data_IF_844288073250
#
_entry.id   IF_844288073250
#
_cell.length_a   1.000
_cell.length_b   1.000
_cell.length_c   1.000
_cell.angle_alpha   90.00
_cell.angle_beta   90.00
_cell.angle_gamma   90.00
#
_symmetry.space_group_name_H-M   'P 1'
#
loop_
_entity.id
_entity.type
_entity.pdbx_description
1 polymer ?
#
# COMPACT_ATOMS: atom_id res chain seq x y z
N UNK A 1 -26.16 11.99 7.26
CA UNK A 1 -25.56 10.76 6.18
C UNK A 1 -24.19 10.06 7.03
N UNK A 2 -24.23 8.53 7.02
CA UNK A 2 -23.51 7.83 7.10
C UNK A 2 -22.19 7.91 6.33
N UNK A 3 -20.96 8.19 6.79
CA UNK A 3 -19.51 8.37 5.68
C UNK A 3 -18.91 7.43 6.28
N UNK A 4 -18.25 6.49 5.40
CA UNK A 4 -17.57 5.72 4.96
C UNK A 4 -16.28 6.47 5.30
N UNK A 5 -15.46 5.87 6.41
CA UNK A 5 -13.86 6.20 6.96
C UNK A 5 -13.04 5.17 5.66
N UNK A 6 -11.82 5.31 5.11
CA UNK A 6 -11.27 4.38 4.75
C UNK A 6 -9.81 4.33 5.27
N UNK A 7 -8.93 3.63 5.30
CA UNK A 7 -7.82 3.33 5.73
C UNK A 7 -6.74 2.47 4.92
N UNK A 8 -6.09 3.35 5.83
CA UNK A 8 -4.40 2.81 5.10
C UNK A 8 -3.50 1.90 6.18
N UNK A 9 -3.37 0.76 5.97
CA UNK A 9 -2.89 -0.13 6.64
C UNK A 9 -1.28 -0.54 5.99
N UNK A 10 -0.50 -0.40 6.96
CA UNK A 10 1.09 -0.15 6.47
C UNK A 10 1.84 -1.03 7.35
N UNK A 11 2.54 -2.35 7.38
CA UNK A 11 2.85 -3.04 8.07
C UNK A 11 4.12 -3.95 7.43
N UNK A 12 5.18 -3.82 8.39
CA UNK A 12 6.45 -4.79 8.11
C UNK A 12 5.98 -6.04 8.23
N UNK A 13 6.77 -7.10 6.83
CA UNK A 13 6.58 -8.66 6.72
C UNK A 13 7.28 -8.70 8.34
N UNK A 14 8.27 -8.80 8.39
CA UNK A 14 9.16 -9.30 9.88
C UNK A 14 9.02 -8.93 10.99
N UNK A 15 8.56 -7.76 11.00
CA UNK A 15 7.97 -7.36 12.55
C UNK A 15 6.60 -7.14 12.73
N UNK A 16 5.90 -6.97 13.81
CA UNK A 16 4.41 -6.64 13.80
C UNK A 16 4.22 -4.85 14.03
N UNK A 17 5.54 -4.65 14.10
CA UNK A 17 5.08 -2.70 14.16
C UNK A 17 4.11 -2.92 12.23
N UNK A 18 2.70 -1.97 13.13
CA UNK A 18 1.88 -1.44 11.85
C UNK A 18 1.95 -0.23 12.32
N UNK A 19 1.54 0.38 11.21
CA UNK A 19 1.05 1.85 11.04
C UNK A 19 0.02 1.95 10.35
N UNK A 20 -1.22 3.03 10.77
CA UNK A 20 -2.49 3.24 10.76
C UNK A 20 -3.00 4.50 10.50
N UNK A 21 -3.70 4.94 9.10
CA UNK A 21 -4.47 5.67 9.11
C UNK A 21 -5.51 5.90 8.33
N UNK A 22 -6.44 6.98 9.06
CA UNK A 22 -8.35 6.86 8.43
C UNK A 22 -8.06 8.20 7.82
N UNK A 23 -8.52 7.99 6.38
CA UNK A 23 -9.65 8.93 5.72
C UNK A 23 -10.64 8.99 5.59
N UNK A 24 -11.52 9.91 4.98
CA UNK A 24 -12.72 10.28 4.77
C UNK A 24 -12.94 9.81 3.48
N UNK A 25 -12.08 9.80 2.71
CA UNK A 25 -11.97 9.20 1.19
C UNK A 25 -11.23 8.46 0.35
N UNK A 26 -11.45 7.59 -0.30
CA UNK A 26 -10.68 6.84 -1.38
C UNK A 26 -9.97 7.62 -2.34
N UNK A 27 -9.07 8.70 -2.20
CA UNK A 27 -9.01 9.58 -3.05
C UNK A 27 -7.05 9.42 -3.55
N UNK A 28 -6.70 10.19 -4.80
CA UNK A 28 -5.28 9.29 -4.66
C UNK A 28 -3.92 10.66 -3.94
N UNK A 29 -4.60 11.41 -3.97
CA UNK A 29 -3.76 12.09 -2.67
C UNK A 29 -3.84 11.76 -1.43
N UNK A 30 -5.06 11.15 -0.85
CA UNK A 30 -5.09 10.59 0.47
C UNK A 30 -3.93 8.89 0.14
N UNK A 31 -3.63 8.87 -1.00
CA UNK A 31 -2.58 7.35 -0.90
C UNK A 31 -1.42 8.20 -0.57
N UNK A 32 -1.40 9.28 -1.47
CA UNK A 32 0.12 9.69 -1.37
C UNK A 32 1.00 10.47 0.09
N UNK A 33 -0.44 10.74 0.70
CA UNK A 33 -0.01 11.51 2.04
C UNK A 33 0.38 10.43 2.98
N UNK A 34 -0.64 9.05 2.79
CA UNK A 34 -0.75 7.52 3.74
C UNK A 34 0.68 7.44 3.63
N UNK A 35 1.32 7.02 2.33
CA UNK A 35 2.65 7.08 2.28
C UNK A 35 3.68 7.57 2.68
N UNK A 36 3.46 9.16 2.86
CA UNK A 36 4.48 10.11 2.97
C UNK A 36 4.35 9.79 4.67
N UNK A 37 3.14 9.50 5.79
CA UNK A 37 3.50 9.36 6.54
C UNK A 37 3.82 8.11 7.26
N UNK A 38 3.59 6.94 6.52
CA UNK A 38 3.92 5.38 6.97
C UNK A 38 5.67 5.66 6.75
N UNK A 39 6.15 5.96 5.85
CA UNK A 39 7.65 6.68 5.37
C UNK A 39 8.69 6.63 6.42
N UNK A 40 7.64 7.86 6.86
CA UNK A 40 8.13 8.88 7.88
C UNK A 40 7.86 8.07 9.28
N UNK A 41 7.21 7.49 9.57
CA UNK A 41 6.82 6.42 10.97
C UNK A 41 8.01 5.24 10.95
N UNK A 42 8.09 4.63 9.71
CA UNK A 42 9.47 3.77 9.56
C UNK A 42 10.55 4.14 9.38
N UNK A 43 10.72 5.33 9.54
CA UNK A 43 12.16 5.92 9.55
C UNK A 43 12.61 6.19 7.93
N UNK A 44 11.82 5.69 7.21
CA UNK A 44 12.27 5.91 5.32
C UNK A 44 11.38 4.49 4.76
N UNK A 45 11.94 4.43 3.53
CA UNK A 45 11.56 3.84 2.31
C UNK A 45 12.36 2.22 2.50
N UNK A 46 11.41 1.13 2.77
CA UNK A 46 12.16 -0.51 2.49
C UNK A 46 12.59 -0.63 0.89
N UNK A 47 13.20 -1.14 0.36
CA UNK A 47 13.72 -1.40 -0.77
C UNK A 47 12.39 -1.88 -1.59
N UNK A 48 11.59 -2.70 -1.46
CA UNK A 48 10.48 -3.00 -1.89
C UNK A 48 9.27 -2.69 -1.02
N UNK A 49 7.81 -2.47 -1.61
CA UNK A 49 6.55 -1.86 -0.96
C UNK A 49 5.76 -2.57 -1.69
N UNK A 50 4.87 -3.86 -0.78
CA UNK A 50 3.63 -4.84 -1.34
C UNK A 50 2.53 -3.86 -1.52
N UNK A 51 1.98 -4.26 -2.40
CA UNK A 51 0.47 -3.74 -2.78
C UNK A 51 -0.34 -4.81 -3.50
N UNK A 52 -1.88 -4.33 -2.75
CA UNK A 52 -2.86 -6.16 -3.62
C UNK A 52 -3.38 -5.09 -4.67
N UNK A 53 -3.29 -4.44 -5.58
CA UNK A 53 -3.50 -3.97 -6.58
C UNK A 53 -4.54 -2.68 -6.58
N UNK A 54 -4.80 -1.86 -6.07
CA UNK A 54 -6.07 -0.72 -5.51
C UNK A 54 -5.70 -0.15 -6.83
N UNK A 55 -6.70 0.20 -7.37
CA UNK A 55 -7.21 0.73 -8.89
C UNK A 55 -6.81 2.22 -8.43
N UNK A 56 -6.52 2.88 -7.28
CA UNK A 56 -5.83 4.34 -7.43
C UNK A 56 -4.52 4.39 -7.69
N UNK A 57 -3.53 2.93 -7.38
CA UNK A 57 -2.34 3.03 -8.06
C UNK A 57 -2.12 2.75 -9.04
N UNK A 58 -2.79 1.78 -9.53
CA UNK A 58 -2.64 0.66 -10.45
C UNK A 58 -3.86 1.89 -11.96
N UNK A 59 -3.27 2.19 -12.35
CA UNK A 59 -4.09 3.02 -13.88
C UNK A 59 -4.18 2.19 -15.02
N UNK A 60 -3.56 1.17 -15.44
CA UNK A 60 -4.09 -0.16 -16.22
C UNK A 60 -3.24 -1.31 -16.02
N UNK A 61 -3.94 -2.69 -15.75
CA UNK A 61 -3.30 -4.08 -15.83
C UNK A 61 -2.98 -4.07 -17.20
N UNK A 62 -1.83 -3.78 -17.78
CA UNK A 62 -1.28 -5.07 -18.67
C UNK A 62 -1.01 -6.39 -19.17
N UNK A 63 -0.99 -7.06 -19.94
CA UNK A 63 -0.41 -8.46 -20.29
C UNK A 63 0.29 -8.79 -19.08
N UNK A 64 -0.09 -9.70 -18.60
CA UNK A 64 1.30 -10.45 -17.66
C UNK A 64 1.05 -9.69 -16.00
N UNK A 65 2.34 -9.46 -15.74
CA UNK A 65 3.01 -9.02 -14.50
C UNK A 65 3.06 -7.57 -14.31
N UNK A 66 3.24 -6.76 -15.68
CA UNK A 66 3.68 -5.74 -16.05
C UNK A 66 1.92 -4.40 -15.78
N UNK A 67 2.03 -3.36 -14.47
CA UNK A 67 1.40 -2.97 -14.39
C UNK A 67 1.57 -1.57 -14.15
N UNK A 68 0.77 -1.06 -15.66
CA UNK A 68 0.86 1.07 -15.38
C UNK A 68 0.34 1.31 -14.56
N UNK A 69 1.41 1.99 -13.42
CA UNK A 69 0.72 2.64 -12.39
C UNK A 69 0.87 4.29 -12.55
N UNK A 70 -0.01 4.86 -11.66
CA UNK A 70 -0.03 6.16 -11.85
C UNK A 70 1.22 7.20 -11.98
N UNK A 71 1.47 7.84 -13.10
CA UNK A 71 2.79 8.74 -13.04
C UNK A 71 3.17 9.27 -11.96
N UNK A 72 2.00 9.76 -10.87
CA UNK A 72 2.37 11.08 -9.62
C UNK A 72 2.63 9.92 -8.78
N UNK A 73 2.21 8.49 -8.75
CA UNK A 73 2.83 7.80 -7.80
C UNK A 73 4.36 6.98 -8.47
N UNK A 74 4.13 6.84 -9.27
CA UNK A 74 5.99 6.50 -10.28
C UNK A 74 6.97 7.47 -9.78
N UNK A 75 6.06 8.65 -10.03
CA UNK A 75 7.44 9.91 -9.14
C UNK A 75 7.46 9.55 -7.79
N UNK A 76 6.54 8.90 -6.73
CA UNK A 76 6.61 8.98 -5.54
C UNK A 76 7.93 7.85 -5.37
N UNK A 77 7.30 6.85 -6.15
CA UNK A 77 8.38 5.88 -5.82
C UNK A 77 9.67 6.03 -6.34
N UNK A 78 10.10 6.66 -7.36
CA UNK A 78 11.01 7.62 -7.97
C UNK A 78 11.75 8.65 -7.02
N UNK A 79 11.13 9.27 -5.94
CA UNK A 79 11.58 10.25 -5.11
C UNK A 79 11.86 9.49 -4.16
N UNK A 80 11.27 8.76 -3.12
CA UNK A 80 11.45 7.85 -2.02
C UNK A 80 12.58 6.62 -2.22
N UNK A 81 13.12 6.37 -3.58
CA UNK A 81 13.84 5.02 -3.82
C UNK A 81 12.89 3.69 -3.37
N UNK A 82 11.45 3.33 -3.28
CA UNK A 82 11.05 2.09 -2.96
C UNK A 82 10.85 1.60 -4.16
N UNK A 83 11.13 0.42 -4.32
CA UNK A 83 10.17 -0.27 -5.85
C UNK A 83 8.91 -0.84 -5.42
N UNK A 84 7.89 -0.27 -5.85
CA UNK A 84 6.32 -1.06 -5.88
C UNK A 84 6.43 -2.42 -6.25
N UNK A 85 6.04 -3.38 -5.43
CA UNK A 85 5.87 -4.70 -6.16
C UNK A 85 4.68 -5.28 -5.53
N UNK A 86 3.46 -5.50 -6.79
CA UNK A 86 2.29 -5.81 -6.95
C UNK A 86 1.87 -7.34 -6.60
N UNK A 87 1.58 -7.79 -5.87
CA UNK A 87 1.08 -9.11 -5.59
C UNK A 87 0.01 -9.69 -6.69
N UNK A 88 0.50 -11.19 -6.90
CA UNK A 88 -0.26 -11.96 -7.75
C UNK A 88 -1.04 -12.67 -7.36
N UNK A 89 -2.33 -12.35 -7.50
CA UNK A 89 -3.45 -13.24 -6.42
C UNK A 89 -3.39 -14.22 -6.50
N UNK A 90 -3.00 -15.42 -5.62
CA UNK A 90 -3.08 -16.68 -4.66
C UNK A 90 -1.07 -16.89 -4.59
N UNK A 91 -0.37 -15.78 -4.48
CA UNK A 91 1.13 -15.80 -3.97
C UNK A 91 1.11 -15.83 -2.87
N UNK A 92 1.65 -16.97 -2.34
CA UNK A 92 1.81 -17.00 -1.10
C UNK A 92 3.58 -16.06 -0.60
N UNK A 93 3.72 -15.44 0.44
CA UNK A 93 4.54 -14.82 1.03
C UNK A 93 5.81 -15.81 0.79
N UNK A 94 6.39 -15.24 -0.43
CA UNK A 94 8.11 -15.23 -0.30
C UNK A 94 8.98 -14.82 0.64
N UNK A 95 9.43 -14.83 1.41
CA UNK A 95 10.05 -15.24 2.63
C UNK A 95 10.95 -13.65 2.55
N UNK A 96 10.67 -12.56 1.83
CA UNK A 96 11.71 -11.41 1.90
C UNK A 96 11.28 -10.37 3.10
N UNK A 97 11.94 -10.74 4.34
CA UNK A 97 11.93 -10.28 5.39
C UNK A 97 11.59 -8.43 5.47
N UNK A 98 12.71 -7.84 4.24
CA UNK A 98 12.28 -6.62 4.61
C UNK A 98 11.64 -5.69 3.54
N UNK A 99 10.12 -6.14 3.52
CA UNK A 99 9.11 -5.48 3.16
C UNK A 99 8.12 -4.49 3.89
N UNK A 100 7.25 -3.47 3.39
CA UNK A 100 6.15 -3.26 3.88
C UNK A 100 5.01 -3.51 2.65
N UNK A 101 4.17 -3.84 4.19
CA UNK A 101 3.05 -4.06 3.32
C UNK A 101 1.86 -3.00 3.33
N UNK A 102 1.04 -2.55 2.31
CA UNK A 102 0.50 -1.32 2.24
C UNK A 102 -1.26 -2.19 1.82
N UNK A 103 -2.31 -1.96 2.43
CA UNK A 103 -3.83 -2.21 2.47
C UNK A 103 -4.65 -1.02 2.69
N UNK A 104 -5.43 -0.73 1.65
CA UNK A 104 -6.66 -0.18 1.91
C UNK A 104 -7.69 -0.59 1.91
N UNK A 105 -8.75 -0.59 3.24
CA UNK A 105 -9.77 -0.82 4.14
C UNK A 105 -10.85 -0.23 4.17
N UNK A 106 -12.25 -0.27 3.76
CA UNK A 106 -13.35 0.36 4.90
C UNK A 106 -13.53 -0.10 6.43
N UNK A 107 -12.89 0.84 6.79
CA UNK A 107 -13.14 0.99 8.89
C UNK A 107 -14.82 -0.14 9.10
N UNK A 108 -14.15 -0.86 9.66
CA UNK A 108 -14.92 -1.97 9.82
C UNK A 108 -15.40 -3.10 9.49
N UNK A 109 -13.97 -3.45 8.83
CA UNK A 109 -13.49 -4.87 8.65
C UNK A 109 -12.97 -5.58 9.74
N UNK A 110 -13.00 -6.98 9.91
CA UNK A 110 -12.81 -7.37 11.05
C UNK A 110 -11.55 -7.66 10.81
N UNK A 111 -10.78 -7.84 12.23
CA UNK A 111 -8.95 -8.08 12.47
C UNK A 111 -8.77 -9.73 11.95
N UNK A 112 -9.50 -10.22 11.45
CA UNK A 112 -9.18 -11.85 10.61
C UNK A 112 -9.04 -11.46 9.15
N UNK A 113 -9.78 -10.46 8.19
CA UNK A 113 -9.33 -10.06 6.98
C UNK A 113 -8.04 -9.84 6.80
N UNK A 114 -7.16 -9.80 7.55
CA UNK A 114 -5.96 -9.19 7.26
C UNK A 114 -4.78 -10.33 7.68
N UNK A 115 -5.25 -11.30 7.71
CA UNK A 115 -3.94 -12.89 7.32
C UNK A 115 -4.39 -12.96 6.11
#
# INVERSE_FOLDING_TARGET
MPQTIKVGHFWLCYSPKLFIVAFPREQFEMVLEAHYRALAYFGGPSKRIIYDNPKTIVHRILSGKERDLNKRFARMASHYLFEPVMCNPASGCEKDKWRIRFRICALGIPAEAWL
#
